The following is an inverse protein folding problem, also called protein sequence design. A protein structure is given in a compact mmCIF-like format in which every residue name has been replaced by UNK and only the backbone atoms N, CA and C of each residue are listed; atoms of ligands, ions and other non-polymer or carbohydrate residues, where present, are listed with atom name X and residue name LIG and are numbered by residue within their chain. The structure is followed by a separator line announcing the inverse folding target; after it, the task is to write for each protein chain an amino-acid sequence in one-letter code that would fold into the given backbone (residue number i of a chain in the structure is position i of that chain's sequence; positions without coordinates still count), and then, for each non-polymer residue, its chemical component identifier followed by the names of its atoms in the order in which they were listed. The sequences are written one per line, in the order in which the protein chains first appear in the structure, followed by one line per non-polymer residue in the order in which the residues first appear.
data_IF_551821806275
#
_entry.id   IF_551821806275
#
_cell.length_a   1.000
_cell.length_b   1.000
_cell.length_c   1.000
_cell.angle_alpha   90.00
_cell.angle_beta   90.00
_cell.angle_gamma   90.00
#
_symmetry.space_group_name_H-M   'P 1'
#
loop_
_entity.id
_entity.type
_entity.pdbx_description
1 polymer ?
#
# COMPACT_ATOMS: atom_id res chain seq x y z
N UNK A 1 -1.82 -11.70 -14.43
CA UNK A 1 -2.00 -12.21 -13.13
C UNK A 1 -2.76 -11.19 -12.50
N UNK A 2 -4.16 -11.82 -10.89
CA UNK A 2 -4.93 -11.36 -10.13
C UNK A 2 -4.29 -10.13 -9.25
N UNK A 3 -5.16 -9.39 -8.96
CA UNK A 3 -4.28 -8.19 -8.37
C UNK A 3 -4.60 -8.58 -6.80
N UNK A 4 -3.67 -7.58 -5.84
CA UNK A 4 -3.57 -7.87 -4.54
C UNK A 4 -4.98 -6.91 -3.97
N UNK A 5 -4.76 -7.44 -2.63
CA UNK A 5 -5.84 -6.85 -1.65
C UNK A 5 -5.17 -6.71 -0.31
N UNK A 6 -5.73 -5.15 0.00
CA UNK A 6 -5.12 -4.65 1.56
C UNK A 6 -6.41 -5.14 1.82
N UNK A 7 -6.37 -5.82 3.26
CA UNK A 7 -7.61 -6.11 3.98
C UNK A 7 -7.38 -4.87 5.31
N UNK A 8 -8.48 -4.09 5.58
CA UNK A 8 -8.26 -3.33 6.61
C UNK A 8 -9.19 -3.59 8.09
N UNK A 9 -7.92 -4.23 9.21
CA UNK A 9 -9.16 -4.38 10.24
C UNK A 9 -9.39 -2.94 11.12
N UNK A 10 -10.21 -3.17 12.53
CA UNK A 10 -10.77 -2.59 13.46
C UNK A 10 -9.54 -3.39 14.59
N UNK A 11 -8.46 -2.65 15.35
CA UNK A 11 -7.32 -3.43 16.14
C UNK A 11 -7.66 -3.88 16.87
N UNK A 12 -8.77 -3.14 17.87
CA UNK A 12 -9.65 -2.96 18.91
C UNK A 12 -10.42 -4.50 19.19
N UNK A 13 -11.30 -4.38 18.16
CA UNK A 13 -12.71 -5.05 17.75
C UNK A 13 -12.16 -6.39 17.35
N UNK A 14 -11.26 -6.62 16.65
CA UNK A 14 -10.61 -7.52 15.99
C UNK A 14 -11.74 -7.82 14.54
N UNK A 15 -11.87 -6.92 14.11
CA UNK A 15 -13.16 -7.16 13.11
C UNK A 15 -12.14 -6.60 11.58
N UNK A 16 -12.81 -6.83 10.45
CA UNK A 16 -12.29 -6.38 9.24
C UNK A 16 -13.09 -5.33 9.08
N UNK A 17 -12.88 -4.21 8.78
CA UNK A 17 -13.74 -3.28 8.09
C UNK A 17 -14.26 -2.77 6.94
N UNK A 18 -13.14 -3.72 5.96
CA UNK A 18 -13.11 -3.72 4.35
C UNK A 18 -11.92 -4.34 3.78
N UNK A 19 -11.88 -3.77 2.52
CA UNK A 19 -10.62 -4.53 1.23
C UNK A 19 -10.48 -3.45 0.33
N UNK A 20 -9.27 -3.48 0.09
CA UNK A 20 -8.88 -2.34 -1.10
C UNK A 20 -8.01 -3.15 -2.13
N UNK A 21 -8.79 -3.35 -3.55
CA UNK A 21 -7.75 -4.09 -4.01
C UNK A 21 -6.29 -3.18 -4.74
N UNK A 22 -5.32 -3.63 -4.95
CA UNK A 22 -3.92 -3.23 -4.89
C UNK A 22 -3.27 -3.65 -6.51
N UNK A 23 -1.91 -3.24 -6.46
CA UNK A 23 -1.20 -4.08 -7.79
C UNK A 23 -0.71 -5.46 -7.22
N UNK A 24 0.13 -6.12 -8.75
CA UNK A 24 0.29 -7.12 -8.01
C UNK A 24 1.12 -7.81 -7.19
N UNK A 25 0.75 -8.83 -6.40
CA UNK A 25 1.93 -9.50 -5.65
C UNK A 25 2.52 -8.35 -4.60
N UNK A 26 1.91 -7.66 -3.50
CA UNK A 26 2.10 -6.61 -2.66
C UNK A 26 2.90 -7.49 -1.92
N UNK A 27 3.96 -7.13 -0.95
CA UNK A 27 5.14 -7.51 -0.55
C UNK A 27 5.41 -7.09 0.80
N UNK A 28 5.15 -5.37 1.30
CA UNK A 28 5.87 -4.60 2.12
C UNK A 28 4.60 -3.28 1.58
N UNK A 29 4.21 -2.86 2.76
CA UNK A 29 3.17 -2.18 3.37
C UNK A 29 3.18 -1.16 4.58
N UNK A 30 3.46 0.08 4.59
CA UNK A 30 3.46 1.02 5.65
C UNK A 30 2.13 2.14 5.63
N UNK A 31 2.11 2.29 6.59
CA UNK A 31 1.09 3.74 6.79
C UNK A 31 1.96 4.55 7.68
N UNK A 32 0.96 6.31 7.11
CA UNK A 32 1.54 7.24 7.60
C UNK A 32 1.36 7.54 9.16
N UNK A 33 1.98 8.50 9.54
CA UNK A 33 1.64 8.59 11.12
C UNK A 33 0.37 8.56 12.02
N UNK A 34 -0.32 9.33 10.85
CA UNK A 34 -1.66 9.47 11.62
C UNK A 34 -2.90 8.60 11.17
N UNK A 35 -2.50 7.28 10.41
CA UNK A 35 -2.98 6.04 9.83
C UNK A 35 -4.17 6.81 9.07
N UNK A 36 -3.94 7.76 8.11
CA UNK A 36 -5.08 7.91 7.00
C UNK A 36 -4.70 7.29 6.07
N UNK A 37 -3.44 7.33 5.81
CA UNK A 37 -2.92 6.56 3.84
C UNK A 37 -2.05 5.35 4.86
N UNK A 38 -2.55 4.61 3.44
CA UNK A 38 -1.66 2.93 3.31
C UNK A 38 -0.03 3.27 2.18
N UNK A 39 0.79 2.86 2.45
CA UNK A 39 1.26 2.62 0.96
C UNK A 39 1.76 1.06 0.78
N UNK A 40 1.63 0.76 -0.10
CA UNK A 40 1.59 -0.53 -0.96
C UNK A 40 2.85 -0.77 -1.78
N UNK A 41 3.86 -1.95 -1.51
CA UNK A 41 4.75 -2.06 -2.60
C UNK A 41 4.05 -3.39 -3.60
N UNK A 42 3.84 -2.66 -4.48
CA UNK A 42 3.49 -4.30 -5.47
C UNK A 42 4.52 -4.82 -6.84
N UNK A 43 5.45 -5.88 -5.92
CA UNK A 43 6.69 -6.20 -6.73
C UNK A 43 6.09 -6.81 -8.07
N UNK A 44 4.99 -7.64 -8.63
CA UNK A 44 5.02 -7.79 -10.14
C UNK A 44 4.29 -6.57 -10.88
N UNK A 45 3.21 -6.07 -10.17
CA UNK A 45 3.26 -4.72 -11.33
C UNK A 45 4.24 -3.98 -11.04
N UNK A 46 5.34 -3.83 -10.03
CA UNK A 46 6.52 -2.45 -10.35
C UNK A 46 5.39 -0.71 -10.01
N UNK A 47 4.56 -1.45 -8.81
CA UNK A 47 3.83 0.09 -8.05
C UNK A 47 4.18 0.06 -6.66
N UNK A 48 3.67 1.51 -6.10
CA UNK A 48 3.36 1.67 -4.80
C UNK A 48 2.00 2.25 -4.71
N UNK A 49 0.97 2.09 -4.58
CA UNK A 49 -0.18 1.93 -4.37
C UNK A 49 -0.64 2.88 -2.61
N UNK A 50 -1.41 4.04 -3.22
CA UNK A 50 -1.39 4.67 -2.19
C UNK A 50 -3.15 5.37 -1.68
N UNK A 51 -3.29 4.67 -0.76
CA UNK A 51 -4.62 3.90 -0.10
C UNK A 51 -5.29 5.01 0.55
N UNK A 52 -6.44 5.76 0.56
CA UNK A 52 -7.10 6.16 1.46
C UNK A 52 -7.64 5.40 2.81
N UNK A 53 -7.63 5.21 3.95
CA UNK A 53 -7.83 4.18 4.75
C UNK A 53 -9.49 4.80 5.58
N UNK A 54 -9.97 5.48 5.41
CA UNK A 54 -10.83 5.94 5.43
C UNK A 54 -11.77 5.89 4.94
N UNK A 55 -11.97 5.91 3.53
CA UNK A 55 -12.58 5.67 2.29
C UNK A 55 -12.10 4.36 1.82
N UNK A 56 -11.18 3.84 1.81
CA UNK A 56 -10.90 2.28 1.80
C UNK A 56 -11.27 2.55 0.20
N UNK A 57 -10.33 3.34 -0.43
CA UNK A 57 -10.03 3.48 -1.68
C UNK A 57 -8.71 3.59 -2.25
N UNK A 58 -8.11 3.50 -3.65
CA UNK A 58 -6.59 4.11 -4.16
C UNK A 58 -6.77 5.48 -4.28
N UNK A 59 -5.95 6.32 -3.83
CA UNK A 59 -5.75 7.32 -4.19
C UNK A 59 -4.91 7.83 -5.36
N UNK A 60 -3.62 7.13 -5.52
CA UNK A 60 -2.96 7.61 -6.03
C UNK A 60 -2.28 5.88 -6.82
N UNK A 61 -1.19 5.98 -7.67
CA UNK A 61 -0.43 4.70 -7.83
C UNK A 61 0.64 5.25 -8.24
N UNK A 62 1.77 4.92 -8.03
CA UNK A 62 3.05 5.03 -8.50
C UNK A 62 4.01 4.12 -9.07
N UNK A 63 4.13 4.59 -10.30
CA UNK A 63 4.89 3.34 -10.60
C UNK A 63 6.40 3.46 -10.80
N UNK A 64 6.75 2.79 -11.08
CA UNK A 64 8.52 2.80 -10.55
C UNK A 64 8.92 1.59 -11.00
N UNK A 65 10.07 2.31 -12.04
CA UNK A 65 10.50 2.25 -13.31
C UNK A 65 11.65 0.46 -13.11
N UNK A 66 11.24 -0.74 -13.61
CA UNK A 66 12.62 -1.36 -13.67
C UNK A 66 13.94 -1.04 -14.04
N UNK A 67 14.90 -1.61 -13.39
CA UNK A 67 16.07 -0.99 -14.06
C UNK A 67 17.19 -2.47 -14.52
N UNK A 68 17.35 -3.38 -13.57
CA UNK A 68 18.10 -4.49 -13.46
C UNK A 68 17.76 -5.65 -12.22
N UNK A 69 16.58 -4.88 -11.56
CA UNK A 69 16.11 -6.11 -9.80
C UNK A 69 14.31 -6.17 -9.99
N UNK A 70 13.68 -6.46 -9.33
CA UNK A 70 12.47 -6.50 -8.54
C UNK A 70 12.04 -5.84 -8.65
N UNK A 71 10.44 -5.10 -8.33
CA UNK A 71 9.63 -4.28 -9.13
C UNK A 71 9.91 -3.46 -7.27
N UNK A 72 9.00 -2.60 -6.93
CA UNK A 72 9.06 -2.23 -5.83
C UNK A 72 8.46 -3.25 -4.73
N UNK A 73 9.62 -2.83 -3.90
CA UNK A 73 9.53 -3.78 -2.73
C UNK A 73 9.51 -3.41 -1.24
N UNK A 74 11.04 -2.98 -1.06
CA UNK A 74 11.01 -2.55 0.58
C UNK A 74 10.76 -1.08 0.33
N UNK A 75 10.25 -0.62 1.44
CA UNK A 75 9.68 0.85 1.53
C UNK A 75 9.91 1.36 3.19
N UNK A 76 10.04 2.99 2.84
CA UNK A 76 10.38 3.49 4.34
C UNK A 76 9.36 4.78 4.21
N UNK A 77 8.62 4.97 5.26
CA UNK A 77 7.95 6.11 5.35
C UNK A 77 8.78 7.63 5.89
N UNK A 78 9.21 8.44 5.18
CA UNK A 78 9.84 9.64 6.23
C UNK A 78 9.23 11.01 6.11
N UNK A 79 8.83 11.16 7.19
CA UNK A 79 8.05 12.62 7.64
C UNK A 79 9.06 13.28 7.00
N UNK A 80 8.22 14.96 6.49
CA UNK A 80 8.90 15.90 6.42
C UNK A 80 8.85 16.68 7.76
N UNK A 81 10.21 16.86 8.24
CA UNK A 81 10.63 17.91 8.83
C UNK A 81 9.73 19.06 8.74
N UNK A 82 8.94 19.38 10.12
CA UNK A 82 8.36 20.77 10.81
C UNK A 82 9.20 22.01 10.36
#
# INVERSE_FOLDING_TARGET
HAPGRLRVFDAEARKELGAVEVGVCPLTITSSPDGRLAYVACVASSTVDIVDLDALRVLNRLDIPRRTEPGAHGLAYIPRPS
#
